data_IF_617206663295
#
_entry.id   IF_617206663295
#
_cell.length_a   1.000
_cell.length_b   1.000
_cell.length_c   1.000
_cell.angle_alpha   90.00
_cell.angle_beta   90.00
_cell.angle_gamma   90.00
#
_symmetry.space_group_name_H-M   'P 1'
#
loop_
_entity.id
_entity.type
_entity.pdbx_description
1 polymer ?
#
# COMPACT_ATOMS: atom_id res chain seq x y z
N UNK A 1 25.10 27.92 40.48
CA UNK A 1 24.41 26.60 39.64
C UNK A 1 25.96 26.38 38.71
N UNK A 2 26.46 25.43 38.58
CA UNK A 2 27.40 25.02 37.89
C UNK A 2 26.89 24.89 36.39
N UNK A 3 27.90 26.24 35.25
CA UNK A 3 27.49 26.16 34.15
C UNK A 3 27.86 24.67 33.34
N UNK A 4 26.76 24.22 32.96
CA UNK A 4 27.23 22.81 32.30
C UNK A 4 27.97 23.04 31.00
N UNK A 5 28.94 22.25 31.22
CA UNK A 5 29.96 22.16 29.64
C UNK A 5 29.41 22.92 28.32
N UNK A 6 29.68 23.89 27.96
CA UNK A 6 29.13 24.23 26.47
C UNK A 6 29.35 23.05 25.57
N UNK A 7 30.27 21.95 25.73
CA UNK A 7 30.36 20.94 24.33
C UNK A 7 29.50 20.14 24.85
N UNK A 8 28.88 19.73 26.40
CA UNK A 8 28.15 18.67 26.23
C UNK A 8 26.87 19.45 25.93
N UNK A 9 26.59 20.82 26.29
CA UNK A 9 25.02 20.81 25.88
C UNK A 9 25.43 21.19 24.54
N UNK A 10 26.40 21.53 23.34
CA UNK A 10 26.18 21.47 21.86
C UNK A 10 25.65 19.51 21.34
N UNK A 11 26.79 18.78 22.46
CA UNK A 11 26.49 17.74 21.95
C UNK A 11 24.55 16.93 22.60
N UNK A 12 24.06 17.33 24.01
CA UNK A 12 22.80 17.06 23.81
C UNK A 12 22.04 17.57 23.19
N UNK A 13 21.98 19.03 22.51
CA UNK A 13 21.17 19.28 21.18
C UNK A 13 21.28 18.58 20.01
N UNK A 14 22.31 18.31 19.63
CA UNK A 14 22.13 17.45 18.63
C UNK A 14 21.94 16.12 18.52
N UNK A 15 21.85 15.40 19.77
CA UNK A 15 21.25 14.40 20.22
C UNK A 15 19.30 14.18 20.26
N UNK A 16 18.97 15.25 20.83
CA UNK A 16 17.52 15.70 20.80
C UNK A 16 17.18 15.96 19.65
N UNK A 17 17.85 16.43 18.55
CA UNK A 17 17.39 17.00 17.10
C UNK A 17 17.45 15.41 16.52
N UNK A 18 18.33 14.72 16.41
CA UNK A 18 17.93 13.26 15.85
C UNK A 18 17.31 12.70 16.27
N UNK A 19 16.94 12.78 17.44
CA UNK A 19 15.80 11.82 18.57
C UNK A 19 14.08 12.70 17.91
N UNK A 20 14.43 13.89 17.23
CA UNK A 20 13.04 14.15 17.23
C UNK A 20 12.83 13.98 15.55
N UNK A 21 13.89 14.17 14.89
CA UNK A 21 13.92 13.57 13.30
C UNK A 21 13.50 12.32 13.24
N UNK A 22 14.01 10.98 13.97
CA UNK A 22 13.96 9.51 14.33
C UNK A 22 12.57 9.48 14.63
N UNK A 23 11.45 10.18 15.59
CA UNK A 23 10.31 9.98 15.86
C UNK A 23 9.14 10.55 14.82
N UNK A 24 9.65 11.66 13.74
CA UNK A 24 9.14 12.12 12.76
C UNK A 24 8.88 10.75 11.53
N UNK A 25 10.46 10.47 11.48
CA UNK A 25 10.17 8.90 10.69
C UNK A 25 9.24 7.96 11.00
N UNK A 26 9.47 7.82 12.25
CA UNK A 26 9.01 6.30 12.71
C UNK A 26 7.35 6.54 12.56
N UNK A 27 7.08 7.87 12.84
CA UNK A 27 5.31 8.05 12.49
C UNK A 27 5.18 7.80 11.21
N UNK A 28 5.91 8.55 9.87
CA UNK A 28 5.67 8.05 8.67
C UNK A 28 5.28 6.61 8.47
N UNK A 29 6.51 5.84 8.73
CA UNK A 29 6.76 4.38 8.70
C UNK A 29 5.30 3.50 9.03
N UNK A 30 5.08 3.94 10.17
CA UNK A 30 3.35 3.69 11.16
C UNK A 30 2.41 4.16 9.99
N UNK A 31 2.52 5.29 9.64
CA UNK A 31 1.39 5.66 9.03
C UNK A 31 1.03 4.58 7.38
N UNK A 32 2.17 4.63 6.75
CA UNK A 32 2.58 4.05 5.75
C UNK A 32 1.68 2.41 5.63
N UNK A 33 2.59 1.78 6.70
CA UNK A 33 2.32 0.41 7.19
C UNK A 33 0.59 0.61 7.31
N UNK A 34 -0.26 1.06 8.05
CA UNK A 34 -1.64 1.16 8.45
C UNK A 34 -2.19 1.67 7.14
N UNK A 35 -2.04 2.60 6.33
CA UNK A 35 -2.56 2.82 4.70
C UNK A 35 -2.67 1.39 3.76
N UNK A 36 -0.93 0.54 4.01
CA UNK A 36 -1.21 -0.39 3.30
C UNK A 36 -1.82 -1.53 3.48
N UNK A 37 -1.99 -1.67 5.11
CA UNK A 37 -3.20 -2.71 5.50
C UNK A 37 -4.56 -2.16 5.37
N UNK A 38 -4.79 -1.07 4.87
CA UNK A 38 -6.30 -0.56 4.46
C UNK A 38 -6.18 -1.51 3.09
N UNK A 39 -5.61 -0.75 2.08
CA UNK A 39 -5.45 -1.01 0.96
C UNK A 39 -5.41 -2.91 0.49
N UNK A 40 -4.71 -3.50 1.57
CA UNK A 40 -4.69 -5.00 1.41
C UNK A 40 -5.95 -5.35 1.70
N UNK A 41 -7.32 -4.83 2.28
CA UNK A 41 -8.46 -5.25 2.95
C UNK A 41 -9.68 -4.86 1.89
N UNK A 42 -9.34 -3.60 1.20
CA UNK A 42 -10.34 -2.66 0.13
C UNK A 42 -10.01 -3.50 -1.31
N UNK A 43 -8.96 -3.99 -2.02
CA UNK A 43 -8.47 -4.04 -3.07
C UNK A 43 -9.39 -5.27 -3.70
N UNK A 44 -9.34 -6.44 -2.39
CA UNK A 44 -9.99 -7.46 -3.08
C UNK A 44 -11.28 -7.42 -3.37
N UNK A 45 -12.11 -6.56 -2.47
CA UNK A 45 -13.37 -6.27 -2.54
C UNK A 45 -13.53 -5.38 -3.74
N UNK A 46 -12.87 -4.55 -4.11
CA UNK A 46 -12.86 -3.72 -5.80
C UNK A 46 -12.32 -4.60 -6.86
N UNK A 47 -11.69 -5.83 -6.69
CA UNK A 47 -11.20 -6.01 -7.57
C UNK A 47 -12.94 -7.46 -8.33
N UNK A 48 -13.29 -8.18 -7.11
CA UNK A 48 -14.45 -8.48 -6.76
C UNK A 48 -15.87 -8.16 -7.40
N UNK A 49 -15.96 -6.49 -7.19
CA UNK A 49 -17.05 -5.96 -7.51
C UNK A 49 -16.72 -5.23 -9.37
N UNK A 50 -15.43 -5.26 -9.64
CA UNK A 50 -14.95 -4.86 -11.25
C UNK A 50 -15.44 -6.13 -12.07
N UNK A 51 -14.47 -7.34 -11.42
CA UNK A 51 -15.41 -8.64 -11.91
C UNK A 51 -16.91 -9.12 -12.09
N UNK A 52 -17.58 -8.56 -10.85
CA UNK A 52 -19.02 -8.47 -10.92
C UNK A 52 -19.62 -7.97 -12.11
N UNK A 53 -19.17 -6.50 -12.15
CA UNK A 53 -19.71 -5.59 -13.34
C UNK A 53 -19.04 -5.68 -14.71
N UNK A 54 -17.92 -6.48 -14.65
CA UNK A 54 -17.57 -6.93 -16.09
C UNK A 54 -18.71 -8.09 -16.69
N UNK A 55 -18.94 -9.09 -15.81
CA UNK A 55 -19.82 -10.50 -16.08
C UNK A 55 -21.61 -9.47 -16.39
N UNK A 56 -21.96 -8.51 -15.90
CA UNK A 56 -23.19 -7.81 -15.80
C UNK A 56 -22.98 -7.61 -17.15
N UNK A 57 -21.85 -6.58 -17.75
CA UNK A 57 -22.26 -5.98 -18.94
C UNK A 57 -21.78 -6.90 -20.09
N UNK A 58 -20.87 -8.42 -19.82
CA UNK A 58 -20.97 -9.17 -20.50
C UNK A 58 -22.49 -9.72 -20.82
N UNK A 59 -22.83 -10.34 -20.45
CA UNK A 59 -24.38 -10.89 -19.98
C UNK A 59 -25.14 -9.73 -20.63
N UNK A 60 -25.25 -8.46 -20.60
CA UNK A 60 -26.33 -7.65 -21.07
C UNK A 60 -25.99 -7.64 -23.25
N UNK A 61 -24.63 -7.33 -23.09
CA UNK A 61 -24.02 -7.64 -24.51
C UNK A 61 -24.48 -9.39 -25.41
N UNK A 62 -24.58 -10.27 -24.81
CA UNK A 62 -25.20 -11.73 -25.29
C UNK A 62 -26.49 -11.72 -25.01
N UNK A 63 -27.69 -10.98 -24.07
CA UNK A 63 -28.61 -10.74 -24.16
C UNK A 63 -29.31 -10.13 -24.88
N UNK A 64 -28.61 -9.10 -25.83
CA UNK A 64 -28.94 -7.82 -26.71
C UNK A 64 -28.25 -8.93 -28.00
N UNK A 65 -27.54 -9.84 -28.35
CA UNK A 65 -27.62 -10.37 -29.58
C UNK A 65 -28.49 -11.31 -29.84
N UNK A 66 -28.92 -12.22 -28.55
CA UNK A 66 -29.72 -13.17 -28.35
C UNK A 66 -31.66 -12.58 -29.06
N UNK A 67 -31.55 -11.38 -27.83
CA UNK A 67 -32.94 -10.35 -28.59
C UNK A 67 -32.91 -9.74 -30.04
N UNK A 68 -31.53 -9.50 -30.81
CA UNK A 68 -31.40 -9.26 -32.08
C UNK A 68 -32.03 -10.36 -33.60
N UNK A 69 -31.22 -11.68 -32.56
CA UNK A 69 -31.55 -13.30 -33.65
C UNK A 69 -32.60 -13.09 -33.64
N UNK A 70 -33.69 -13.02 -32.48
CA UNK A 70 -35.02 -13.19 -32.36
C UNK A 70 -35.61 -12.42 -32.97
N UNK A 71 -35.46 -11.51 -33.52
CA UNK A 71 -36.16 -10.02 -34.18
C UNK A 71 -35.93 -10.86 -35.61
N UNK A 72 -35.21 -11.11 -36.33
CA UNK A 72 -34.87 -11.73 -37.85
C UNK A 72 -34.83 -13.33 -38.09
N UNK A 73 -35.87 -14.03 -37.25
CA UNK A 73 -36.09 -15.47 -37.95
C UNK A 73 -34.97 -16.44 -37.79
N UNK A 74 -34.98 -17.50 -38.50
CA UNK A 74 -33.63 -18.49 -37.96
C UNK A 74 -33.22 -18.01 -39.15
N UNK A 75 -31.56 -18.89 -38.62
CA UNK A 75 -29.91 -18.47 -39.36
C UNK A 75 -28.96 -17.93 -39.02
N UNK A 76 -27.64 -17.82 -38.83
CA UNK A 76 -26.86 -18.93 -39.14
C UNK A 76 -25.88 -18.91 -37.66
N UNK A 77 -25.11 -19.82 -37.80
CA UNK A 77 -23.73 -19.82 -36.70
C UNK A 77 -22.74 -18.98 -36.75
N UNK A 78 -23.29 -17.98 -37.23
CA UNK A 78 -22.27 -16.32 -37.27
C UNK A 78 -22.36 -15.81 -35.98
N UNK A 79 -23.85 -16.13 -35.15
CA UNK A 79 -24.07 -15.65 -33.65
C UNK A 79 -23.23 -15.93 -32.78
N UNK A 80 -22.72 -17.25 -32.64
CA UNK A 80 -22.03 -18.06 -31.95
C UNK A 80 -20.67 -17.59 -31.87
N UNK A 81 -20.32 -17.14 -33.10
CA UNK A 81 -18.89 -16.25 -33.32
C UNK A 81 -18.77 -14.42 -32.64
N UNK A 82 -19.83 -14.21 -32.58
CA UNK A 82 -20.32 -13.16 -32.52
C UNK A 82 -20.15 -13.15 -30.78
N UNK A 83 -20.74 -14.07 -29.75
CA UNK A 83 -20.79 -14.25 -28.76
C UNK A 83 -19.15 -15.26 -28.36
N UNK A 84 -18.84 -15.72 -28.84
CA UNK A 84 -17.15 -15.82 -28.66
C UNK A 84 -16.23 -14.76 -28.65
N UNK A 85 -16.68 -13.93 -29.34
CA UNK A 85 -15.93 -12.63 -29.54
C UNK A 85 -15.65 -11.71 -28.50
N UNK A 86 -17.22 -11.70 -27.58
CA UNK A 86 -17.59 -10.95 -26.74
C UNK A 86 -17.13 -11.35 -25.37
N UNK A 87 -17.02 -13.15 -25.60
CA UNK A 87 -16.67 -13.67 -23.99
C UNK A 87 -15.27 -13.32 -24.02
N UNK A 88 -14.68 -13.82 -25.08
CA UNK A 88 -12.64 -13.48 -25.37
C UNK A 88 -12.43 -12.07 -24.47
N UNK A 89 -13.44 -10.87 -25.40
CA UNK A 89 -13.47 -9.59 -24.81
C UNK A 89 -13.41 -9.39 -23.31
N UNK A 90 -14.07 -9.99 -23.02
CA UNK A 90 -14.56 -9.43 -21.56
C UNK A 90 -13.63 -10.26 -20.89
N UNK A 91 -13.21 -11.24 -21.19
CA UNK A 91 -11.84 -12.34 -20.53
C UNK A 91 -10.96 -11.29 -20.46
N UNK A 92 -10.27 -10.89 -21.72
CA UNK A 92 -8.83 -9.98 -21.86
C UNK A 92 -9.53 -8.80 -20.59
N UNK A 93 -10.41 -8.34 -20.61
CA UNK A 93 -11.13 -7.45 -19.76
C UNK A 93 -10.60 -7.43 -18.47
N UNK A 94 -10.65 -8.69 -17.81
CA UNK A 94 -10.81 -9.33 -16.45
C UNK A 94 -9.66 -9.60 -16.48
N UNK A 95 -8.59 -9.82 -17.39
CA UNK A 95 -7.28 -10.66 -16.94
C UNK A 95 -6.10 -9.33 -17.55
N UNK A 96 -6.45 -8.41 -17.73
CA UNK A 96 -5.79 -7.03 -17.61
C UNK A 96 -5.62 -6.44 -15.95
N UNK A 97 -7.34 -6.65 -16.05
CA UNK A 97 -7.52 -5.48 -14.26
C UNK A 97 -7.04 -6.60 -13.44
N UNK A 98 -6.77 -7.89 -13.51
CA UNK A 98 -5.76 -9.09 -12.45
C UNK A 98 -4.18 -8.69 -12.26
N UNK A 99 -4.09 -8.65 -14.03
CA UNK A 99 -2.90 -8.19 -13.97
C UNK A 99 -1.90 -6.99 -13.13
N UNK A 100 -2.64 -5.62 -13.32
CA UNK A 100 -2.71 -4.45 -12.70
C UNK A 100 -3.10 -4.64 -11.23
N UNK A 101 -3.64 -5.54 -10.82
CA UNK A 101 -4.25 -6.02 -9.26
C UNK A 101 -2.94 -6.96 -8.49
N UNK A 102 -2.55 -7.61 -9.27
CA UNK A 102 -1.27 -8.86 -8.78
C UNK A 102 0.02 -7.30 -9.13
N UNK A 103 0.57 -6.68 -9.95
CA UNK A 103 1.29 -5.72 -9.76
C UNK A 103 0.96 -4.58 -8.30
N UNK A 104 -0.09 -3.95 -7.99
CA UNK A 104 -0.16 -3.28 -7.18
C UNK A 104 -0.15 -4.49 -5.84
N UNK A 105 -0.35 -5.34 -5.49
CA UNK A 105 -0.36 -6.50 -4.49
C UNK A 105 1.51 -6.63 -4.01
N UNK A 106 2.53 -6.89 -5.28
CA UNK A 106 3.32 -6.45 -5.48
C UNK A 106 4.15 -5.56 -4.85
N UNK A 107 3.59 -4.51 -5.24
CA UNK A 107 4.01 -3.26 -5.01
C UNK A 107 3.50 -2.77 -3.44
N UNK A 108 2.66 -3.14 -2.83
CA UNK A 108 2.28 -2.83 -1.69
C UNK A 108 3.25 -3.65 -0.80
N UNK A 109 3.63 -4.94 -0.82
CA UNK A 109 4.63 -5.94 0.00
C UNK A 109 5.98 -5.19 -0.53
N UNK A 110 5.95 -4.97 -1.51
CA UNK A 110 7.42 -3.97 -1.33
C UNK A 110 7.40 -2.62 -0.30
N UNK A 111 6.58 -2.54 -0.93
CA UNK A 111 6.48 -0.49 0.39
C UNK A 111 6.24 -1.32 1.93
N UNK A 112 5.38 -2.04 2.01
CA UNK A 112 5.71 -2.70 4.12
C UNK A 112 6.70 -3.49 4.21
N UNK A 113 7.70 -3.81 3.14
CA UNK A 113 8.92 -4.44 3.77
C UNK A 113 10.21 -2.96 3.85
N UNK A 114 9.85 -2.45 3.13
CA UNK A 114 10.43 -0.98 3.00
C UNK A 114 10.37 -0.36 4.54
N UNK A 115 9.14 0.22 4.20
CA UNK A 115 8.64 0.44 5.83
C UNK A 115 8.90 -0.04 7.27
N UNK A 116 8.89 -1.23 7.36
CA UNK A 116 8.77 -2.40 8.28
C UNK A 116 10.28 -2.02 8.33
N UNK A 117 11.46 -2.28 7.67
CA UNK A 117 12.52 -2.40 7.35
C UNK A 117 13.31 -0.86 7.95
N UNK A 118 12.54 0.39 7.95
CA UNK A 118 13.01 1.80 7.82
C UNK A 118 12.52 2.02 9.54
N UNK A 119 11.55 1.34 10.21
CA UNK A 119 10.43 1.67 11.78
C UNK A 119 11.83 0.84 12.04
N UNK A 120 11.86 -0.13 11.96
CA UNK A 120 12.85 -0.99 13.27
C UNK A 120 14.37 -0.39 13.06
N UNK A 121 14.98 0.48 12.09
CA UNK A 121 15.90 0.84 12.44
C UNK A 121 16.26 2.64 12.75
N UNK A 122 15.24 3.37 13.08
CA UNK A 122 14.21 4.66 13.68
C UNK A 122 14.24 4.01 15.25
N UNK A 123 13.53 2.53 15.43
CA UNK A 123 13.38 2.57 16.55
C UNK A 123 15.07 2.01 17.60
N UNK A 124 15.58 1.60 16.06
CA UNK A 124 17.25 1.43 17.08
C UNK A 124 18.19 2.58 17.02
N UNK A 125 17.43 3.88 16.09
CA UNK A 125 18.38 4.58 16.84
C UNK A 125 17.58 5.52 17.50
N UNK A 126 16.74 5.55 17.50
CA UNK A 126 15.57 6.15 19.19
C UNK A 126 16.33 5.75 20.31
N UNK A 127 16.69 4.08 20.14
CA UNK A 127 17.55 3.65 21.40
C UNK A 127 18.68 3.90 21.69
N UNK A 128 19.20 3.87 20.54
CA UNK A 128 20.69 4.24 20.97
C UNK A 128 20.90 6.17 21.22
N UNK A 129 19.85 7.36 20.83
CA UNK A 129 19.79 8.27 21.03
C UNK A 129 19.78 8.30 22.42
N UNK A 130 18.67 7.93 22.98
CA UNK A 130 18.28 7.78 24.51
C UNK A 130 19.15 7.00 25.65
N UNK A 131 20.44 6.19 24.82
CA UNK A 131 21.28 5.61 26.10
C UNK A 131 22.27 6.93 25.75
N UNK A 132 22.61 7.07 24.74
CA UNK A 132 23.84 8.63 24.60
C UNK A 132 23.33 9.64 25.29
N UNK A 133 21.88 9.92 25.50
CA UNK A 133 21.19 10.95 26.03
C UNK A 133 21.33 10.78 27.65
N UNK A 134 21.32 9.54 28.00
CA UNK A 134 21.31 8.89 29.52
C UNK A 134 22.80 9.11 30.50
N UNK A 135 23.59 8.68 29.50
CA UNK A 135 25.32 8.97 29.59
C UNK A 135 25.49 10.61 29.70
N UNK A 136 25.59 11.03 28.99
CA UNK A 136 25.58 12.59 29.15
C UNK A 136 25.02 13.50 30.17
N UNK A 137 23.53 13.43 30.27
CA UNK A 137 22.74 13.41 31.43
C UNK A 137 23.76 12.88 32.87
N UNK A 138 24.27 12.20 33.28
CA UNK A 138 25.32 11.84 34.14
C UNK A 138 26.36 12.71 34.30
N UNK A 139 26.98 12.30 33.58
CA UNK A 139 28.44 13.12 33.31
C UNK A 139 27.77 14.59 33.84
N UNK A 140 26.59 15.54 33.15
CA UNK A 140 26.29 16.22 33.60
C UNK A 140 25.97 16.67 35.14
N UNK A 141 26.22 14.95 35.85
CA UNK A 141 25.43 15.69 37.31
C UNK A 141 24.20 15.44 37.59
N UNK A 142 23.62 15.17 36.35
CA UNK A 142 21.58 15.01 36.32
C UNK A 142 21.58 13.92 37.07
N UNK A 143 21.28 13.45 37.75
CA UNK A 143 20.44 12.00 38.04
C UNK A 143 19.43 11.69 37.10
N UNK A 144 19.49 10.68 36.16
CA UNK A 144 18.53 10.28 35.15
C UNK A 144 18.08 8.76 35.60
#
# INVERSE_FOLDING_TARGET
>A
MADVDPQLRDRIESVINRLLEAQTLKEFSKNTLKECSVDGCVEPRERAVFHYRVNFLLKEAIDKVIAENRSCGAIPSHDISRVLQLEAYYQGVRDDYDRKYQDRVGERQELIRIATNMLEQEETKIRRCKEELRVLLRLAGIAV
#
